data_IF_488563157364
#
_entry.id   IF_488563157364
#
_cell.length_a   1.000
_cell.length_b   1.000
_cell.length_c   1.000
_cell.angle_alpha   90.00
_cell.angle_beta   90.00
_cell.angle_gamma   90.00
#
_symmetry.space_group_name_H-M   'P 1'
#
loop_
_entity.id
_entity.type
_entity.pdbx_description
1 polymer ?
#
# COMPACT_ATOMS: atom_id res chain seq x y z
N UNK A 1 -13.36 -16.76 -39.38
CA UNK A 1 -13.31 -16.95 -38.10
C UNK A 1 -12.90 -18.59 -37.89
N UNK A 2 -13.44 -19.62 -38.64
CA UNK A 2 -12.93 -20.97 -38.46
C UNK A 2 -11.48 -21.40 -38.70
N UNK A 3 -11.40 -21.00 -39.41
CA UNK A 3 -10.09 -21.40 -40.55
C UNK A 3 -8.68 -20.37 -39.52
N UNK A 4 -9.22 -19.31 -39.44
CA UNK A 4 -7.98 -18.34 -38.90
C UNK A 4 -7.95 -19.47 -36.88
N UNK A 5 -9.28 -20.02 -36.52
CA UNK A 5 -9.04 -20.87 -34.97
C UNK A 5 -7.88 -22.07 -35.53
N UNK A 6 -8.44 -22.54 -36.44
CA UNK A 6 -8.09 -23.89 -36.55
C UNK A 6 -6.30 -23.84 -36.75
N UNK A 7 -6.09 -22.62 -37.57
CA UNK A 7 -4.75 -22.00 -37.77
C UNK A 7 -4.33 -21.96 -36.55
N UNK A 8 -4.69 -21.58 -35.42
CA UNK A 8 -4.35 -20.53 -34.27
C UNK A 8 -3.75 -22.31 -33.41
N UNK A 9 -5.26 -23.33 -33.38
CA UNK A 9 -4.79 -24.68 -32.92
C UNK A 9 -4.05 -25.36 -33.19
N UNK A 10 -3.43 -25.32 -34.76
CA UNK A 10 -2.56 -26.24 -34.82
C UNK A 10 -1.61 -25.91 -34.32
N UNK A 11 -1.08 -24.58 -34.66
CA UNK A 11 0.22 -24.16 -34.04
C UNK A 11 0.68 -24.20 -32.62
N UNK A 12 -0.79 -24.14 -31.74
CA UNK A 12 -0.58 -24.67 -30.66
C UNK A 12 -0.05 -26.40 -30.17
N UNK A 13 -0.73 -27.49 -30.93
CA UNK A 13 -0.78 -28.54 -30.92
C UNK A 13 0.59 -29.32 -30.45
N UNK A 14 1.11 -29.83 -29.15
CA UNK A 14 2.04 -30.67 -28.66
C UNK A 14 2.22 -31.44 -30.14
N UNK A 15 1.48 -32.09 -30.89
CA UNK A 15 1.61 -32.82 -31.92
C UNK A 15 1.59 -31.68 -33.63
N UNK A 16 2.33 -31.10 -33.49
CA UNK A 16 2.33 -30.06 -34.85
C UNK A 16 2.75 -31.02 -35.99
N UNK A 17 1.73 -30.89 -36.98
CA UNK A 17 1.62 -31.20 -38.06
C UNK A 17 2.05 -30.07 -39.43
N UNK A 18 3.53 -29.49 -39.63
CA UNK A 18 3.77 -28.61 -40.63
C UNK A 18 2.35 -28.75 -42.09
N UNK A 19 2.84 -29.96 -42.31
CA UNK A 19 2.00 -30.41 -44.02
C UNK A 19 0.62 -29.67 -43.80
N UNK A 20 0.10 -30.01 -42.87
CA UNK A 20 -1.43 -29.55 -42.04
C UNK A 20 -1.60 -28.30 -41.85
N UNK A 21 -0.43 -27.60 -41.23
CA UNK A 21 -0.37 -26.18 -41.01
C UNK A 21 -0.42 -25.49 -42.47
N UNK A 22 0.49 -25.62 -43.27
CA UNK A 22 0.84 -24.90 -44.24
C UNK A 22 -0.52 -24.75 -45.38
N UNK A 23 -1.08 -25.80 -45.39
CA UNK A 23 -2.51 -26.49 -46.05
C UNK A 23 -3.70 -25.21 -45.38
N UNK A 24 -3.77 -25.36 -44.24
CA UNK A 24 -4.93 -24.14 -43.44
C UNK A 24 -3.92 -22.48 -43.89
N UNK A 25 -2.76 -22.74 -43.44
CA UNK A 25 -2.58 -20.92 -43.55
C UNK A 25 -2.53 -20.56 -45.05
N UNK A 26 -2.74 -21.40 -46.25
CA UNK A 26 -2.96 -21.33 -47.42
C UNK A 26 -4.04 -20.91 -47.78
N UNK A 27 -5.48 -21.99 -47.07
CA UNK A 27 -6.65 -21.98 -47.47
C UNK A 27 -7.06 -20.34 -46.46
N UNK A 28 -6.28 -20.12 -45.34
CA UNK A 28 -6.71 -18.96 -44.52
C UNK A 28 -6.26 -17.65 -45.12
N UNK A 29 -5.28 -17.69 -46.32
CA UNK A 29 -5.08 -16.69 -46.97
C UNK A 29 -5.70 -16.54 -48.14
N UNK A 30 -6.57 -17.57 -48.90
CA UNK A 30 -7.36 -17.41 -49.96
C UNK A 30 -8.63 -16.50 -49.57
N UNK A 31 -9.04 -17.27 -48.60
CA UNK A 31 -10.22 -16.98 -48.20
C UNK A 31 -9.97 -15.45 -47.44
N UNK A 32 -9.10 -14.99 -46.92
CA UNK A 32 -8.75 -13.34 -46.50
C UNK A 32 -8.92 -12.34 -47.78
N UNK A 33 -7.76 -12.89 -49.01
CA UNK A 33 -8.08 -12.12 -50.54
C UNK A 33 -8.93 -12.16 -50.82
N UNK A 34 -10.08 -13.19 -50.91
CA UNK A 34 -11.16 -13.41 -50.96
C UNK A 34 -11.92 -12.23 -50.59
N UNK A 35 -12.14 -12.20 -49.47
CA UNK A 35 -13.32 -11.44 -48.26
C UNK A 35 -12.76 -9.72 -49.16
N UNK A 36 -10.97 -9.86 -48.83
CA UNK A 36 -10.81 -8.35 -49.21
C UNK A 36 -11.54 -7.46 -50.37
N UNK A 37 -11.35 -8.53 -51.31
CA UNK A 37 -12.11 -7.79 -52.78
C UNK A 37 -12.86 -7.85 -52.11
N UNK A 38 -14.13 -8.09 -51.85
CA UNK A 38 -15.72 -7.59 -51.60
C UNK A 38 -15.81 -6.81 -50.51
N UNK A 39 -15.22 -7.12 -49.65
CA UNK A 39 -15.92 -6.23 -48.19
C UNK A 39 -14.98 -5.17 -47.83
N UNK A 40 -13.80 -4.77 -48.67
CA UNK A 40 -12.68 -4.25 -47.70
C UNK A 40 -11.95 -4.23 -46.94
N UNK A 41 -11.22 -3.84 -45.72
CA UNK A 41 -10.44 -4.13 -44.83
C UNK A 41 -11.41 -4.60 -43.56
N UNK A 42 -10.60 -5.79 -42.72
CA UNK A 42 -11.44 -6.57 -41.51
C UNK A 42 -11.62 -5.17 -40.66
N UNK A 43 -10.38 -4.56 -40.61
CA UNK A 43 -10.41 -3.31 -39.61
C UNK A 43 -11.12 -1.79 -39.54
N UNK A 44 -11.98 -2.29 -40.96
CA UNK A 44 -12.95 -0.55 -41.45
C UNK A 44 -13.87 -1.11 -40.54
N UNK A 45 -14.36 -0.02 -39.88
CA UNK A 45 -15.64 0.79 -38.91
C UNK A 45 -16.37 0.08 -39.31
N UNK A 46 -16.88 -0.45 -40.59
CA UNK A 46 -18.11 -1.38 -40.86
C UNK A 46 -17.66 -2.61 -40.19
N UNK A 47 -17.10 -3.18 -40.47
CA UNK A 47 -16.73 -4.85 -40.03
C UNK A 47 -16.61 -4.61 -38.51
N UNK A 48 -16.03 -3.55 -38.03
CA UNK A 48 -15.88 -3.81 -36.76
C UNK A 48 -17.11 -3.56 -35.78
N UNK A 49 -18.40 -2.94 -36.19
CA UNK A 49 -19.25 -3.03 -35.74
C UNK A 49 -20.54 -4.31 -35.75
N UNK A 50 -20.38 -4.86 -36.93
CA UNK A 50 -20.51 -6.37 -37.27
C UNK A 50 -20.01 -6.79 -36.43
N UNK A 51 -19.00 -7.07 -35.74
CA UNK A 51 -18.11 -8.10 -34.89
C UNK A 51 -18.24 -7.77 -33.15
N UNK A 52 -19.00 -6.59 -33.44
CA UNK A 52 -18.41 -6.30 -31.77
C UNK A 52 -19.10 -7.32 -30.96
N UNK A 53 -20.49 -8.12 -31.07
CA UNK A 53 -20.63 -8.85 -30.53
C UNK A 53 -20.82 -10.47 -30.40
N UNK A 54 -19.34 -10.30 -31.47
CA UNK A 54 -19.18 -11.80 -32.16
C UNK A 54 -17.65 -12.40 -30.62
N UNK A 55 -17.80 -13.45 -29.75
CA UNK A 55 -16.62 -13.66 -29.17
C UNK A 55 -15.67 -13.48 -29.86
N UNK A 56 -15.15 -14.04 -31.35
CA UNK A 56 -13.94 -14.22 -32.02
C UNK A 56 -13.23 -12.79 -32.34
N UNK A 57 -14.28 -11.71 -32.17
CA UNK A 57 -13.73 -10.63 -32.54
C UNK A 57 -12.23 -10.31 -32.15
N UNK A 58 -11.74 -10.45 -31.37
CA UNK A 58 -10.37 -10.26 -31.16
C UNK A 58 -9.70 -11.03 -32.20
N UNK A 59 -9.97 -12.31 -32.45
CA UNK A 59 -9.03 -13.46 -33.44
C UNK A 59 -9.02 -12.89 -34.67
N UNK A 60 -10.28 -12.72 -34.98
CA UNK A 60 -10.72 -11.92 -37.09
C UNK A 60 -9.61 -10.11 -36.76
N UNK A 61 -10.05 -9.31 -35.74
CA UNK A 61 -9.08 -8.27 -35.97
C UNK A 61 -8.15 -8.23 -36.55
N UNK A 62 -7.08 -9.28 -35.12
CA UNK A 62 -5.78 -9.35 -35.49
C UNK A 62 -5.28 -10.21 -36.33
N UNK A 63 -6.22 -10.42 -37.30
CA UNK A 63 -6.02 -10.95 -38.62
C UNK A 63 -4.88 -9.67 -39.77
N UNK A 64 -5.74 -8.95 -39.56
CA UNK A 64 -4.60 -7.09 -39.97
C UNK A 64 -3.67 -6.71 -38.84
N UNK A 65 -2.68 -5.99 -39.48
CA UNK A 65 -1.64 -4.81 -38.76
C UNK A 65 -1.92 -3.89 -39.50
N UNK A 66 -1.97 -2.58 -38.18
CA UNK A 66 -1.59 -1.25 -38.50
C UNK A 66 -0.79 -0.97 -40.05
N UNK A 67 -1.25 -0.19 -41.19
CA UNK A 67 0.02 -0.07 -42.22
C UNK A 67 0.34 1.03 -41.76
N UNK A 68 1.13 1.78 -42.97
CA UNK A 68 2.16 2.94 -42.60
C UNK A 68 1.22 4.12 -43.25
N UNK A 69 0.27 4.15 -44.05
CA UNK A 69 -1.01 5.40 -44.33
C UNK A 69 -1.56 4.96 -43.40
N UNK A 70 -2.59 6.49 -43.31
CA UNK A 70 -3.69 6.51 -42.42
C UNK A 70 -4.75 5.51 -43.08
N UNK A 71 -5.99 4.49 -42.29
CA UNK A 71 -6.90 3.58 -42.75
C UNK A 71 -6.09 2.31 -43.37
N UNK A 72 -4.97 2.08 -43.41
CA UNK A 72 -4.49 1.19 -44.22
C UNK A 72 -4.14 0.08 -43.30
N UNK A 73 -4.33 -1.06 -43.66
CA UNK A 73 -3.86 -2.21 -42.74
C UNK A 73 -3.10 -3.33 -43.99
N UNK A 74 -2.88 -4.56 -43.09
CA UNK A 74 -1.61 -5.44 -43.80
C UNK A 74 -1.90 -6.53 -42.85
N UNK A 75 -1.66 -7.79 -43.92
CA UNK A 75 -1.35 -9.14 -43.19
C UNK A 75 -0.88 -9.27 -42.28
N UNK A 76 -1.00 -9.37 -41.24
CA UNK A 76 -0.61 -9.98 -39.96
C UNK A 76 0.71 -11.24 -39.72
N UNK A 77 1.34 -11.59 -38.83
CA UNK A 77 2.70 -12.75 -39.38
C UNK A 77 2.02 -13.91 -39.60
N UNK A 78 0.34 -14.16 -38.94
CA UNK A 78 0.09 -15.77 -38.90
C UNK A 78 -0.19 -16.07 -40.69
N UNK A 79 -0.04 -15.50 -41.43
CA UNK A 79 -0.19 -15.73 -42.77
C UNK A 79 0.85 -15.78 -43.50
N UNK A 80 2.24 -14.94 -42.88
CA UNK A 80 3.67 -15.89 -43.41
C UNK A 80 4.08 -16.47 -42.92
N UNK A 81 4.66 -16.53 -41.41
CA UNK A 81 5.40 -17.45 -40.75
C UNK A 81 3.91 -17.97 -39.08
N UNK A 82 5.05 -19.05 -38.66
CA UNK A 82 3.99 -19.65 -37.26
C UNK A 82 4.45 -18.70 -36.04
N UNK A 83 3.49 -18.04 -35.80
CA UNK A 83 3.06 -17.41 -34.39
C UNK A 83 2.99 -17.78 -33.34
N UNK A 84 2.64 -19.04 -33.34
CA UNK A 84 2.67 -19.74 -32.27
C UNK A 84 3.65 -21.07 -31.86
N UNK A 85 4.79 -21.25 -31.33
CA UNK A 85 5.65 -21.97 -31.30
C UNK A 85 5.19 -22.92 -30.21
N UNK A 86 4.92 -24.41 -29.41
CA UNK A 86 4.80 -25.14 -28.58
C UNK A 86 5.80 -24.62 -27.88
N UNK A 87 5.57 -24.57 -26.17
CA UNK A 87 6.94 -24.59 -25.16
C UNK A 87 7.08 -25.96 -25.14
N UNK A 88 8.41 -26.30 -26.06
CA UNK A 88 9.28 -26.94 -25.61
C UNK A 88 9.56 -27.54 -24.41
N UNK A 89 9.57 -28.71 -23.86
CA UNK A 89 9.73 -29.25 -22.08
C UNK A 89 11.51 -29.31 -22.68
N UNK A 90 12.08 -28.53 -21.78
CA UNK A 90 13.48 -28.80 -21.74
C UNK A 90 14.05 -30.08 -20.81
N UNK A 91 14.47 -31.02 -21.58
CA UNK A 91 14.80 -32.38 -21.23
C UNK A 91 16.22 -32.18 -20.30
N UNK A 92 17.29 -31.44 -20.75
CA UNK A 92 18.42 -31.50 -19.94
C UNK A 92 18.71 -29.52 -20.17
N UNK A 93 19.32 -29.41 -19.27
CA UNK A 93 20.39 -27.95 -19.02
C UNK A 93 21.85 -28.19 -18.54
N UNK A 94 22.73 -27.52 -18.34
CA UNK A 94 23.83 -27.68 -18.46
C UNK A 94 24.51 -26.78 -17.27
N UNK A 95 23.50 -25.90 -17.13
CA UNK A 95 23.73 -24.90 -15.98
C UNK A 95 22.49 -24.78 -14.63
N UNK A 96 22.93 -24.08 -13.56
CA UNK A 96 22.39 -23.65 -12.48
C UNK A 96 21.25 -22.60 -13.25
N UNK A 97 21.84 -21.78 -13.60
CA UNK A 97 20.79 -20.89 -14.50
C UNK A 97 19.86 -21.06 -15.60
N UNK A 98 19.85 -22.12 -16.35
CA UNK A 98 18.87 -22.77 -17.00
C UNK A 98 17.94 -23.64 -16.23
N UNK A 99 18.73 -24.01 -15.16
CA UNK A 99 17.79 -25.10 -14.50
C UNK A 99 16.48 -24.21 -13.49
N UNK A 100 17.22 -22.84 -13.01
CA UNK A 100 16.34 -22.19 -12.64
C UNK A 100 15.23 -21.32 -13.20
N UNK A 101 15.60 -20.94 -14.67
CA UNK A 101 14.75 -20.62 -16.07
C UNK A 101 13.78 -21.16 -15.88
N UNK A 102 14.13 -22.52 -16.46
CA UNK A 102 13.53 -23.94 -17.09
C UNK A 102 12.44 -24.20 -16.06
N UNK A 103 12.46 -23.97 -14.64
CA UNK A 103 11.93 -24.38 -13.32
C UNK A 103 10.82 -22.93 -13.29
N UNK A 104 11.15 -21.96 -13.51
CA UNK A 104 10.25 -20.80 -13.69
C UNK A 104 9.55 -20.82 -14.61
N UNK A 105 9.89 -21.27 -15.91
CA UNK A 105 8.65 -21.03 -16.88
C UNK A 105 8.22 -22.27 -17.19
N UNK A 106 8.51 -23.59 -16.92
CA UNK A 106 7.36 -24.70 -16.42
C UNK A 106 6.80 -24.86 -15.44
N UNK A 107 7.35 -24.56 -14.24
CA UNK A 107 6.72 -24.96 -13.52
C UNK A 107 5.68 -23.41 -12.13
N UNK A 108 6.61 -22.18 -12.87
CA UNK A 108 6.02 -20.97 -12.23
C UNK A 108 6.41 -20.61 -10.90
N UNK A 109 7.23 -21.59 -10.49
CA UNK A 109 8.41 -21.32 -9.32
C UNK A 109 9.96 -22.61 -9.24
N UNK A 110 10.43 -22.44 -7.78
CA UNK A 110 11.88 -22.88 -7.99
C UNK A 110 11.21 -24.38 -7.16
N UNK A 111 11.42 -25.29 -8.23
CA UNK A 111 10.76 -27.00 -8.07
C UNK A 111 12.15 -27.54 -8.02
N UNK A 112 12.52 -27.89 -6.85
CA UNK A 112 14.18 -28.82 -7.24
C UNK A 112 14.02 -30.18 -7.53
N UNK A 113 12.59 -30.68 -7.48
CA UNK A 113 12.71 -32.13 -7.76
C UNK A 113 12.52 -31.97 -9.44
N UNK A 114 11.80 -30.71 -9.96
CA UNK A 114 12.02 -30.79 -11.40
C UNK A 114 13.42 -30.44 -12.03
N UNK A 115 13.95 -29.40 -11.21
CA UNK A 115 15.36 -29.32 -11.34
C UNK A 115 16.57 -30.12 -11.51
N UNK A 116 16.30 -31.05 -10.52
CA UNK A 116 17.17 -32.71 -10.19
C UNK A 116 17.20 -32.99 -11.31
N UNK A 117 16.12 -33.60 -12.46
CA UNK A 117 15.68 -34.39 -13.13
C UNK A 117 16.30 -33.62 -14.57
N UNK A 118 16.41 -32.38 -14.65
CA UNK A 118 16.85 -31.97 -16.04
C UNK A 118 17.91 -31.44 -15.65
N UNK A 119 18.73 -30.99 -14.64
CA UNK A 119 20.12 -30.68 -14.77
C UNK A 119 20.86 -32.07 -13.86
N UNK A 120 20.20 -33.36 -14.11
CA UNK A 120 20.82 -34.68 -14.07
C UNK A 120 22.16 -34.50 -12.50
N UNK A 121 21.59 -33.96 -11.29
CA UNK A 121 21.84 -33.88 -9.83
C UNK A 121 21.29 -33.62 -8.85
N UNK A 122 21.58 -34.17 -7.65
CA UNK A 122 21.25 -34.28 -6.53
C UNK A 122 20.29 -32.69 -5.99
N UNK A 123 19.52 -32.82 -5.67
CA UNK A 123 18.81 -31.66 -4.78
C UNK A 123 19.91 -30.95 -4.19
N UNK A 124 20.78 -31.94 -3.01
CA UNK A 124 21.76 -31.14 -1.96
C UNK A 124 22.99 -30.90 -3.16
N UNK A 125 23.43 -31.13 -3.73
CA UNK A 125 24.41 -30.31 -4.84
C UNK A 125 23.42 -28.99 -5.48
N UNK A 126 22.30 -29.45 -5.50
CA UNK A 126 21.56 -27.99 -6.44
C UNK A 126 21.77 -27.01 -5.24
N UNK A 127 21.38 -27.12 -3.98
CA UNK A 127 20.64 -26.50 -3.16
C UNK A 127 22.40 -25.65 -2.92
N UNK A 128 23.50 -26.95 -2.70
CA UNK A 128 24.90 -26.00 -2.26
C UNK A 128 25.23 -24.54 -3.68
N UNK A 129 24.67 -25.00 -5.17
CA UNK A 129 25.10 -24.07 -5.96
C UNK A 129 24.32 -23.13 -5.78
N UNK A 130 22.72 -23.36 -5.74
CA UNK A 130 22.08 -22.43 -5.31
C UNK A 130 22.24 -20.87 -4.19
N UNK A 131 22.76 -21.54 -2.95
CA UNK A 131 23.70 -20.56 -2.44
C UNK A 131 24.58 -19.96 -2.40
N UNK A 132 25.37 -20.22 -3.49
CA UNK A 132 26.38 -19.80 -3.95
C UNK A 132 26.10 -18.69 -5.12
N UNK A 133 25.04 -18.74 -5.76
CA UNK A 133 24.35 -17.88 -6.95
C UNK A 133 24.07 -16.84 -5.90
N UNK A 134 24.15 -15.75 -7.14
CA UNK A 134 23.27 -13.97 -6.30
C UNK A 134 21.77 -14.04 -7.24
N UNK A 135 21.12 -15.14 -8.10
CA UNK A 135 20.29 -14.76 -8.28
C UNK A 135 18.81 -15.46 -7.53
N UNK A 136 19.09 -16.34 -6.38
CA UNK A 136 17.97 -16.90 -5.85
C UNK A 136 18.26 -17.14 -4.34
N UNK A 137 17.45 -16.89 -3.73
CA UNK A 137 17.95 -16.74 -1.79
C UNK A 137 16.74 -17.28 -0.97
N UNK A 138 17.28 -18.51 -0.16
CA UNK A 138 16.79 -19.09 0.58
C UNK A 138 15.83 -18.39 1.71
N UNK A 139 14.72 -17.76 1.97
CA UNK A 139 13.80 -17.40 2.69
C UNK A 139 13.58 -18.19 3.77
N UNK A 140 14.15 -18.20 5.38
CA UNK A 140 13.77 -18.87 6.78
C UNK A 140 12.73 -18.72 7.10
N UNK A 141 12.12 -17.72 7.16
CA UNK A 141 10.68 -17.25 7.12
C UNK A 141 9.90 -18.21 6.73
N UNK A 142 9.63 -18.50 5.40
CA UNK A 142 8.99 -18.41 4.21
C UNK A 142 9.21 -19.98 3.92
N UNK A 143 10.34 -20.77 4.41
CA UNK A 143 10.91 -21.94 4.21
C UNK A 143 10.80 -22.12 2.52
N UNK A 144 11.29 -21.45 1.77
CA UNK A 144 11.43 -21.51 0.40
C UNK A 144 12.50 -20.86 -0.33
N UNK A 145 12.76 -21.45 -1.66
CA UNK A 145 13.90 -20.34 -2.47
C UNK A 145 12.76 -19.53 -3.17
N UNK A 146 13.28 -18.03 -3.17
CA UNK A 146 13.15 -16.96 -3.68
C UNK A 146 13.99 -16.79 -4.73
N UNK A 147 13.60 -16.44 -5.69
CA UNK A 147 14.50 -15.17 -6.83
C UNK A 147 14.74 -13.99 -6.01
N UNK A 148 15.56 -13.06 -6.41
CA UNK A 148 16.37 -12.41 -6.35
C UNK A 148 15.59 -10.86 -5.77
N UNK A 149 14.53 -10.84 -6.82
CA UNK A 149 13.71 -9.81 -7.00
C UNK A 149 12.39 -9.55 -5.75
N UNK A 150 12.35 -11.11 -5.79
CA UNK A 150 11.13 -11.49 -4.82
C UNK A 150 11.77 -11.42 -3.22
N UNK A 151 12.67 -11.89 -3.04
CA UNK A 151 13.64 -11.93 -1.93
C UNK A 151 14.15 -10.30 -1.23
N UNK A 152 14.18 -9.73 -2.04
CA UNK A 152 14.47 -8.09 -1.80
C UNK A 152 13.57 -7.19 -2.11
N UNK A 153 12.93 -7.50 -1.72
CA UNK A 153 11.08 -6.75 -1.51
C UNK A 153 10.35 -7.49 -0.45
N UNK A 154 9.19 -6.28 -0.41
CA UNK A 154 8.51 -6.31 0.79
C UNK A 154 9.09 -5.98 2.16
N UNK A 155 8.89 -6.54 3.34
CA UNK A 155 9.16 -5.77 4.60
C UNK A 155 10.94 -6.41 4.84
N UNK A 156 11.96 -5.47 4.59
CA UNK A 156 13.35 -6.05 4.74
C UNK A 156 13.60 -6.11 5.89
N UNK A 157 13.14 -5.33 7.05
CA UNK A 157 13.71 -5.70 8.22
C UNK A 157 12.92 -6.88 9.10
N UNK A 158 12.33 -6.85 8.61
CA UNK A 158 11.45 -8.01 9.20
C UNK A 158 11.91 -9.87 8.74
N UNK A 159 12.72 -9.49 7.47
CA UNK A 159 13.34 -10.91 7.11
C UNK A 159 14.84 -10.51 8.05
N UNK A 160 15.06 -9.17 8.52
CA UNK A 160 16.81 -9.56 9.28
C UNK A 160 16.47 -9.80 10.49
N UNK A 161 15.04 -9.12 11.29
CA UNK A 161 14.61 -9.48 12.76
C UNK A 161 14.00 -11.16 12.53
N UNK A 162 13.76 -12.06 11.50
CA UNK A 162 13.47 -13.12 12.12
C UNK A 162 14.66 -14.21 11.90
N UNK A 163 15.91 -13.40 10.95
CA UNK A 163 16.90 -14.30 10.94
C UNK A 163 17.85 -14.04 12.23
N UNK A 164 17.97 -12.78 12.64
CA UNK A 164 18.16 -12.72 14.28
C UNK A 164 17.65 -12.97 15.35
N UNK A 165 16.50 -12.90 15.33
CA UNK A 165 15.46 -13.46 16.45
C UNK A 165 15.63 -14.95 17.13
N UNK A 166 16.32 -15.75 15.87
CA UNK A 166 15.92 -17.61 15.80
C UNK A 166 17.43 -17.30 15.38
N UNK A 167 18.75 -17.03 15.77
CA UNK A 167 19.94 -17.26 15.79
C UNK A 167 20.51 -17.78 14.32
N UNK A 168 19.56 -17.48 13.37
CA UNK A 168 20.12 -18.08 12.31
C UNK A 168 21.54 -17.13 11.63
N UNK A 169 22.12 -16.25 12.06
CA UNK A 169 23.14 -15.12 11.50
C UNK A 169 24.17 -16.19 10.93
N UNK A 170 24.54 -17.02 11.49
CA UNK A 170 25.68 -17.71 10.71
C UNK A 170 25.48 -18.17 9.89
N UNK A 171 24.52 -18.85 9.17
CA UNK A 171 24.14 -19.77 8.32
C UNK A 171 23.32 -18.62 6.99
N UNK A 172 22.93 -17.41 7.53
CA UNK A 172 22.39 -16.43 6.43
C UNK A 172 23.00 -15.11 6.29
N UNK A 173 24.52 -15.32 6.87
CA UNK A 173 25.62 -14.10 7.17
C UNK A 173 24.78 -13.83 5.33
N UNK A 174 25.13 -14.07 4.14
CA UNK A 174 25.00 -13.40 3.08
C UNK A 174 23.65 -12.98 2.76
N UNK A 175 22.12 -13.50 3.34
CA UNK A 175 21.66 -12.77 3.36
C UNK A 175 21.16 -11.85 3.58
N UNK A 176 21.30 -11.74 5.15
CA UNK A 176 21.69 -10.29 5.87
C UNK A 176 22.48 -9.11 5.42
N UNK A 177 23.50 -9.14 4.36
CA UNK A 177 24.49 -8.54 3.87
C UNK A 177 23.70 -7.62 2.54
N UNK A 178 23.01 -8.74 1.89
CA UNK A 178 22.30 -8.17 0.32
C UNK A 178 20.97 -7.52 1.00
N UNK A 179 20.29 -8.14 2.38
CA UNK A 179 19.17 -7.57 3.06
C UNK A 179 19.10 -5.47 3.22
N UNK A 180 20.71 -5.33 4.27
CA UNK A 180 21.35 -4.62 4.60
C UNK A 180 21.24 -3.71 3.35
N UNK A 181 21.86 -4.36 1.95
CA UNK A 181 22.60 -3.04 0.97
C UNK A 181 21.46 -2.61 0.02
N UNK A 182 20.19 -3.34 0.48
CA UNK A 182 18.64 -2.84 -0.19
C UNK A 182 18.13 -2.44 0.97
N UNK A 183 18.08 -1.85 1.94
CA UNK A 183 17.34 -1.30 2.96
C UNK A 183 17.45 0.09 2.57
N UNK A 184 15.97 0.46 2.40
CA UNK A 184 15.86 2.14 2.58
C UNK A 184 16.75 2.88 3.01
N UNK A 185 16.92 4.41 2.55
CA UNK A 185 17.62 5.31 3.22
C UNK A 185 17.02 6.08 4.43
N UNK A 186 17.50 5.95 5.71
CA UNK A 186 16.34 6.76 6.55
C UNK A 186 15.92 8.13 6.32
N UNK A 187 14.24 8.68 6.02
CA UNK A 187 13.75 9.50 6.74
C UNK A 187 14.53 10.11 7.58
N UNK A 188 14.72 11.72 7.62
CA UNK A 188 14.78 12.45 8.38
C UNK A 188 13.30 13.07 8.51
N UNK A 189 13.01 14.23 10.13
CA UNK A 189 12.29 14.57 10.62
C UNK A 189 11.39 15.48 9.20
N UNK A 190 12.70 16.18 8.26
CA UNK A 190 12.00 16.98 7.31
C UNK A 190 11.35 16.40 6.60
N UNK A 191 11.41 15.71 6.10
CA UNK A 191 10.97 14.27 4.91
C UNK A 191 10.05 13.49 5.71
N UNK A 192 9.07 13.69 6.49
CA UNK A 192 8.22 12.78 7.35
C UNK A 192 7.51 13.76 7.59
N UNK A 193 5.92 13.45 7.21
CA UNK A 193 4.76 14.41 7.93
C UNK A 193 3.87 14.12 9.10
N UNK A 194 4.49 14.65 9.87
CA UNK A 194 3.86 13.98 11.38
C UNK A 194 2.68 15.41 11.86
N UNK A 195 1.57 14.81 12.72
CA UNK A 195 0.78 15.32 13.16
C UNK A 195 0.56 14.94 14.58
N UNK A 196 0.00 16.06 15.69
CA UNK A 196 -0.60 15.74 16.56
C UNK A 196 -1.69 14.33 16.31
N UNK A 197 -1.44 13.34 17.40
CA UNK A 197 -2.45 12.13 17.26
C UNK A 197 -2.03 11.25 16.18
N UNK A 198 -0.82 11.09 15.59
CA UNK A 198 -0.28 10.35 15.08
C UNK A 198 0.35 8.75 16.08
N UNK A 199 -0.78 7.64 15.51
CA UNK A 199 -0.14 6.48 16.50
C UNK A 199 1.05 5.86 16.68
N UNK A 200 1.58 6.44 15.62
CA UNK A 200 3.17 6.11 15.55
C UNK A 200 4.28 6.95 16.40
N UNK A 201 3.73 8.10 17.08
CA UNK A 201 4.96 8.90 17.68
C UNK A 201 4.49 8.11 19.10
N UNK A 202 5.62 7.51 20.18
CA UNK A 202 5.44 7.47 21.44
C UNK A 202 4.47 8.69 22.38
N UNK A 203 3.97 7.75 23.15
CA UNK A 203 3.22 8.57 23.88
C UNK A 203 3.42 9.58 24.91
N UNK A 204 4.85 9.25 25.62
CA UNK A 204 5.53 9.90 26.23
C UNK A 204 5.56 11.55 25.59
N UNK A 205 6.10 11.66 24.35
CA UNK A 205 6.23 12.36 24.13
C UNK A 205 5.03 13.74 23.89
N UNK A 206 3.75 12.99 23.45
CA UNK A 206 2.36 13.79 24.22
C UNK A 206 1.97 14.12 25.79
N UNK A 207 2.36 13.34 26.16
CA UNK A 207 2.61 13.58 27.57
C UNK A 207 3.01 14.88 28.34
N UNK A 208 4.38 14.66 27.58
CA UNK A 208 5.43 15.89 27.39
C UNK A 208 4.80 17.09 26.88
N UNK A 209 4.71 17.42 25.68
CA UNK A 209 3.38 17.79 25.11
C UNK A 209 2.50 18.74 26.15
N UNK A 210 1.73 18.04 26.43
CA UNK A 210 0.71 18.40 27.44
C UNK A 210 1.11 18.89 28.62
N UNK A 211 2.85 18.54 29.16
CA UNK A 211 3.01 19.24 30.42
C UNK A 211 3.80 20.67 29.98
N UNK A 212 3.83 21.02 28.36
CA UNK A 212 4.79 21.90 27.77
C UNK A 212 3.03 23.27 28.10
N UNK A 213 2.49 22.46 27.62
CA UNK A 213 0.95 23.53 26.96
C UNK A 213 0.87 23.95 28.21
N UNK A 214 0.27 23.32 29.86
CA UNK A 214 -0.31 23.63 30.82
C UNK A 214 0.80 24.60 31.55
N UNK A 215 1.71 24.17 31.50
CA UNK A 215 2.74 24.75 32.10
C UNK A 215 2.92 24.05 33.65
N UNK A 216 3.24 22.82 33.44
CA UNK A 216 3.38 22.37 34.58
C UNK A 216 4.45 22.45 35.81
N UNK A 217 5.87 22.35 34.64
CA UNK A 217 7.04 22.90 35.18
C UNK A 217 7.05 23.64 36.72
N UNK A 218 5.88 24.05 36.87
CA UNK A 218 6.08 25.57 37.80
C UNK A 218 5.09 24.77 38.88
N UNK A 219 4.72 23.80 38.95
CA UNK A 219 3.67 22.98 39.95
C UNK A 219 4.40 21.81 40.45
N UNK A 220 4.81 21.55 41.95
CA UNK A 220 5.46 20.73 42.44
C UNK A 220 4.92 19.15 42.46
N UNK A 221 4.26 18.77 41.35
CA UNK A 221 3.40 17.53 40.85
C UNK A 221 4.20 16.75 40.17
N UNK A 222 3.98 15.62 40.82
CA UNK A 222 4.96 14.21 40.43
C UNK A 222 4.00 14.60 38.73
N UNK A 223 4.73 13.75 37.79
CA UNK A 223 4.85 13.92 36.19
C UNK A 223 3.47 12.33 36.16
N UNK A 224 3.37 11.92 37.19
CA UNK A 224 2.11 10.59 37.19
C UNK A 224 0.63 11.55 37.35
N UNK A 225 0.43 12.68 37.45
CA UNK A 225 -0.77 13.61 37.01
C UNK A 225 -1.42 13.22 36.11
N UNK A 226 -0.80 13.05 34.84
CA UNK A 226 -1.49 13.03 33.48
C UNK A 226 -0.84 12.19 32.68
N UNK A 227 -1.36 10.85 32.02
CA UNK A 227 -1.17 9.55 31.58
C UNK A 227 -1.91 9.61 30.52
N UNK A 228 -1.31 9.45 29.03
CA UNK A 228 -1.88 9.06 27.90
C UNK A 228 -1.08 7.91 27.27
N UNK A 229 -2.10 7.06 26.85
CA UNK A 229 -1.95 5.75 26.55
C UNK A 229 -2.72 5.75 24.72
N UNK A 230 -2.29 4.81 23.82
CA UNK A 230 -2.66 4.47 22.78
C UNK A 230 -3.57 3.23 23.06
N UNK A 231 -5.03 3.13 22.90
CA UNK A 231 -5.89 1.60 23.00
C UNK A 231 -5.71 1.09 21.60
N UNK A 232 -4.87 -0.21 21.14
CA UNK A 232 -5.01 -0.55 20.03
C UNK A 232 -6.55 -1.20 19.42
N UNK A 233 -7.31 -1.89 20.42
CA UNK A 233 -8.30 -2.20 20.28
C UNK A 233 -9.31 -1.16 19.44
N UNK A 234 -9.58 0.28 19.74
CA UNK A 234 -10.39 1.12 19.38
C UNK A 234 -9.83 2.30 18.45
N UNK A 235 -8.15 2.08 18.78
CA UNK A 235 -7.51 2.75 17.38
C UNK A 235 -7.65 4.30 18.45
N UNK A 236 -8.06 4.25 19.40
CA UNK A 236 -7.98 5.75 19.84
C UNK A 236 -7.03 6.38 21.08
N UNK A 237 -6.96 7.15 21.61
CA UNK A 237 -5.79 8.16 22.74
C UNK A 237 -6.90 7.74 23.77
N UNK A 238 -6.92 7.40 25.04
CA UNK A 238 -7.26 7.49 26.47
C UNK A 238 -5.98 8.80 26.86
N UNK A 239 -6.52 9.53 27.71
CA UNK A 239 -5.85 10.71 28.59
C UNK A 239 -6.79 10.58 30.18
N UNK A 240 -5.75 10.05 30.75
CA UNK A 240 -6.31 10.23 32.58
C UNK A 240 -5.68 11.55 32.96
N UNK A 241 -6.59 12.19 33.41
CA UNK A 241 -5.98 13.38 34.35
C UNK A 241 -6.43 13.79 35.41
N UNK A 242 -6.17 14.53 36.56
CA UNK A 242 -6.67 14.65 38.03
C UNK A 242 -6.91 16.23 37.34
N UNK A 243 -8.43 16.54 36.93
CA UNK A 243 -8.95 18.09 36.89
C UNK A 243 -8.65 19.11 37.84
N UNK A 244 -9.38 18.55 38.76
CA UNK A 244 -9.20 19.35 40.63
C UNK A 244 -7.33 19.43 40.65
N UNK A 245 -6.47 19.09 40.51
CA UNK A 245 -5.38 19.43 40.35
C UNK A 245 -5.07 20.66 39.59
N UNK A 246 -5.58 21.07 38.45
CA UNK A 246 -5.14 21.60 37.29
C UNK A 246 -5.57 22.74 36.97
N UNK A 247 -6.98 23.02 37.65
CA UNK A 247 -8.06 23.55 37.53
C UNK A 247 -8.96 24.63 38.65
N UNK A 248 -8.57 23.50 39.62
CA UNK A 248 -8.93 23.47 41.02
C UNK A 248 -8.66 24.34 41.79
N UNK A 249 -9.75 25.86 42.53
CA UNK A 249 -9.30 26.65 42.70
C UNK A 249 -8.12 27.72 43.06
N UNK A 250 -6.93 27.48 41.45
CA UNK A 250 -6.32 28.46 41.21
C UNK A 250 -6.61 29.18 39.85
N UNK A 251 -6.78 30.07 40.25
CA UNK A 251 -6.70 31.34 38.79
C UNK A 251 -5.48 30.92 37.49
N UNK A 252 -5.44 29.41 37.18
CA UNK A 252 -4.49 29.57 35.80
C UNK A 252 -5.67 29.31 34.45
N UNK A 253 -5.52 31.17 34.40
CA UNK A 253 -6.26 30.88 32.68
C UNK A 253 -5.99 30.01 31.65
N UNK A 254 -7.28 29.11 31.41
CA UNK A 254 -7.01 28.25 30.52
C UNK A 254 -6.81 28.53 28.53
N UNK A 255 -5.55 29.08 28.71
CA UNK A 255 -5.03 29.42 27.38
C UNK A 255 -6.26 28.77 26.29
N UNK A 256 -5.65 27.38 26.23
CA UNK A 256 -6.70 26.55 25.40
C UNK A 256 -8.33 26.25 25.65
N UNK A 257 -8.34 26.79 26.91
CA UNK A 257 -10.29 26.41 26.87
C UNK A 257 -11.67 27.10 25.68
N UNK A 258 -11.93 26.63 25.81
CA UNK A 258 -13.23 27.67 25.20
C UNK A 258 -13.79 28.73 26.14
N UNK A 259 -14.05 29.76 25.97
CA UNK A 259 -14.35 30.67 27.06
C UNK A 259 -16.40 30.63 27.11
N UNK A 260 -16.98 30.30 28.09
CA UNK A 260 -18.45 30.89 27.85
C UNK A 260 -18.86 32.02 27.30
N UNK A 261 -19.51 32.08 26.60
CA UNK A 261 -20.64 32.97 25.89
C UNK A 261 -21.81 33.36 26.99
N UNK A 262 -21.88 34.78 26.48
CA UNK A 262 -22.78 35.16 27.63
C UNK A 262 -24.60 34.12 26.67
N UNK A 263 -24.87 34.09 28.17
CA UNK A 263 -25.96 32.88 28.05
C UNK A 263 -27.48 33.67 27.88
N UNK A 264 -27.60 34.56 27.31
CA UNK A 264 -29.03 35.44 27.34
C UNK A 264 -29.19 35.68 25.62
N UNK A 265 -30.25 34.34 25.00
CA UNK A 265 -31.19 34.13 24.57
C UNK A 265 -32.43 35.58 24.21
N UNK A 266 -33.12 36.11 23.03
CA UNK A 266 -33.73 37.28 22.98
C UNK A 266 -35.17 36.33 23.66
N UNK A 267 -35.66 35.40 23.83
CA UNK A 267 -36.63 34.92 24.47
C UNK A 267 -36.41 34.41 25.91
N UNK A 268 -35.62 34.91 26.72
CA UNK A 268 -35.43 34.75 27.80
C UNK A 268 -35.13 33.40 28.17
N UNK A 269 -34.84 32.22 27.38
CA UNK A 269 -34.49 30.89 28.25
C UNK A 269 -33.10 30.64 28.20
N UNK A 270 -32.39 30.39 29.45
CA UNK A 270 -31.25 30.40 29.98
C UNK A 270 -31.02 28.95 29.28
N UNK A 271 -29.91 29.22 28.15
CA UNK A 271 -29.04 28.01 27.65
C UNK A 271 -27.77 27.96 28.44
N UNK A 272 -27.82 26.72 29.02
CA UNK A 272 -26.66 26.15 29.51
C UNK A 272 -25.09 25.33 28.61
N UNK A 273 -24.34 25.95 28.66
CA UNK A 273 -22.98 25.93 28.07
C UNK A 273 -22.35 25.06 29.10
N UNK A 274 -22.13 23.67 27.98
CA UNK A 274 -20.70 22.76 28.57
C UNK A 274 -19.44 23.95 28.58
N UNK A 275 -18.29 23.49 29.81
CA UNK A 275 -17.33 23.65 30.19
C UNK A 275 -16.30 23.19 29.00
N UNK A 276 -15.34 23.83 28.40
CA UNK A 276 -14.29 23.04 26.79
C UNK A 276 -13.59 23.79 27.56
N UNK A 277 -12.68 22.38 27.93
CA UNK A 277 -11.17 23.17 28.71
C UNK A 277 -9.98 22.58 27.47
N UNK A 278 -8.74 23.38 28.04
CA UNK A 278 -7.96 22.64 27.04
C UNK A 278 -7.57 20.99 26.85
N UNK A 279 -7.48 20.64 28.11
CA UNK A 279 -7.95 18.91 27.79
C UNK A 279 -8.50 18.41 26.74
N UNK A 280 -9.94 18.90 27.05
CA UNK A 280 -10.92 18.25 26.36
C UNK A 280 -10.63 18.58 25.00
N UNK A 281 -9.91 19.88 24.52
CA UNK A 281 -9.62 20.30 23.01
C UNK A 281 -8.60 19.60 22.67
N UNK A 282 -7.05 18.98 23.73
CA UNK A 282 -6.05 17.91 23.65
C UNK A 282 -6.93 16.68 22.95
N UNK A 283 -7.85 16.34 23.69
CA UNK A 283 -8.46 15.17 23.80
C UNK A 283 -8.96 15.05 22.40
N UNK A 284 -9.37 15.90 22.17
CA UNK A 284 -10.86 15.79 20.60
C UNK A 284 -9.11 16.02 20.03
N UNK A 285 -8.26 16.94 19.75
CA UNK A 285 -7.02 16.76 18.58
C UNK A 285 -6.51 15.39 18.47
N UNK A 286 -5.65 14.83 19.39
CA UNK A 286 -5.25 13.14 19.58
C UNK A 286 -5.95 12.23 19.34
N UNK A 287 -7.59 12.28 18.99
CA UNK A 287 -8.34 11.52 18.69
C UNK A 287 -9.00 11.90 17.29
N UNK A 288 -8.45 12.72 16.64
CA UNK A 288 -8.60 13.98 15.06
C UNK A 288 -10.51 13.91 15.26
N UNK A 289 -10.91 14.04 16.31
CA UNK A 289 -12.38 14.41 16.33
C UNK A 289 -12.28 16.07 16.35
N UNK A 290 -13.41 16.68 15.42
CA UNK A 290 -13.37 17.95 14.83
C UNK A 290 -14.88 18.30 16.37
N UNK A 291 -14.13 19.67 17.15
CA UNK A 291 -14.78 20.17 17.96
C UNK A 291 -16.00 20.23 17.37
N UNK A 292 -17.22 20.38 18.17
CA UNK A 292 -18.93 20.55 18.09
C UNK A 292 -19.19 21.18 19.95
N UNK A 293 -19.59 22.17 19.68
CA UNK A 293 -19.94 23.00 21.07
C UNK A 293 -21.61 23.06 20.89
N UNK A 294 -22.01 22.64 21.96
CA UNK A 294 -23.63 23.26 22.05
C UNK A 294 -24.11 23.64 23.19
N UNK A 295 -25.02 24.32 23.12
CA UNK A 295 -25.88 25.06 24.15
C UNK A 295 -27.01 24.21 24.00
N UNK A 296 -27.33 23.86 25.02
CA UNK A 296 -28.62 23.03 26.02
C UNK A 296 -29.41 23.69 26.65
N UNK A 297 -31.05 23.33 26.57
CA UNK A 297 -31.95 24.00 27.53
C UNK A 297 -32.82 22.84 27.63
N UNK A 298 -34.11 23.12 28.62
CA UNK A 298 -34.97 22.56 28.97
C UNK A 298 -35.95 22.55 28.04
N UNK A 299 -37.20 21.88 27.66
CA UNK A 299 -38.54 22.17 27.31
C UNK A 299 -39.34 21.67 27.95
N UNK A 300 -40.69 22.36 28.41
CA UNK A 300 -41.64 21.72 28.82
C UNK A 300 -42.99 21.17 27.96
N UNK A 301 -42.76 20.20 27.87
CA UNK A 301 -44.27 19.64 26.43
C UNK A 301 -45.68 19.71 27.44
N UNK A 302 -46.62 19.77 26.58
CA UNK A 302 -48.02 20.08 27.51
C UNK A 302 -48.69 18.87 27.87
N UNK A 303 -47.92 17.84 28.03
CA UNK A 303 -47.71 16.71 28.52
C UNK A 303 -46.77 16.97 29.73
N UNK A 304 -45.95 17.63 30.42
CA UNK A 304 -45.71 17.78 31.19
C UNK A 304 -44.18 17.03 31.82
N UNK A 305 -43.76 16.76 30.25
CA UNK A 305 -42.29 15.92 30.41
C UNK A 305 -41.70 16.83 29.92
N UNK A 306 -40.10 16.94 30.50
CA UNK A 306 -38.95 17.62 30.52
C UNK A 306 -38.04 16.55 29.14
N UNK A 307 -38.15 17.58 28.40
CA UNK A 307 -37.26 17.22 26.91
C UNK A 307 -35.74 18.25 27.13
N UNK A 308 -34.77 17.64 27.40
CA UNK A 308 -33.99 18.30 26.64
C UNK A 308 -33.17 18.45 25.09
N UNK A 309 -32.78 19.98 24.31
CA UNK A 309 -33.28 20.38 23.27
C UNK A 309 -31.49 20.78 23.08
N UNK A 310 -31.00 20.61 22.18
CA UNK A 310 -29.51 21.39 21.62
C UNK A 310 -29.21 21.99 20.42
N UNK A 311 -28.86 22.84 20.68
CA UNK A 311 -28.23 23.87 19.18
C UNK A 311 -26.69 23.83 18.90
N UNK A 312 -26.20 23.63 18.13
CA UNK A 312 -24.69 24.16 17.69
C UNK A 312 -24.50 25.87 17.78
N UNK A 313 -23.69 26.05 18.89
CA UNK A 313 -22.84 27.28 18.87
C UNK A 313 -22.09 27.38 18.45
N UNK A 314 -22.24 28.46 17.33
CA UNK A 314 -20.96 28.44 16.28
C UNK A 314 -19.92 29.04 16.36
N UNK A 315 -20.01 30.08 17.46
CA UNK A 315 -19.00 31.30 17.41
C UNK A 315 -18.20 30.15 18.66
N UNK A 316 -18.64 29.49 19.40
CA UNK A 316 -17.47 29.08 20.21
C UNK A 316 -17.31 27.23 19.50
N UNK A 317 -17.75 26.80 18.68
CA UNK A 317 -17.44 25.94 18.25
C UNK A 317 -16.53 26.38 16.77
N UNK A 318 -16.52 27.83 16.12
CA UNK A 318 -15.50 28.22 15.79
C UNK A 318 -13.61 28.72 16.44
N UNK A 319 -14.47 29.11 17.29
CA UNK A 319 -13.06 29.50 18.15
C UNK A 319 -12.14 27.98 18.95
N UNK A 320 -13.51 26.54 19.22
CA UNK A 320 -12.55 25.38 19.45
C UNK A 320 -11.44 24.93 18.23
N UNK A 321 -12.33 24.94 16.89
CA UNK A 321 -11.25 24.73 15.81
C UNK A 321 -10.36 25.68 15.22
N UNK A 322 -10.14 27.30 15.54
CA UNK A 322 -9.20 27.74 15.67
C UNK A 322 -7.65 27.20 16.63
N UNK A 323 -8.23 26.74 17.81
CA UNK A 323 -7.40 26.67 18.62
C UNK A 323 -7.16 25.05 18.61
N UNK A 324 -7.73 24.33 18.01
CA UNK A 324 -7.25 22.77 17.23
C UNK A 324 -5.99 23.23 16.40
N UNK A 325 -6.50 23.99 15.19
CA UNK A 325 -5.36 24.21 14.34
C UNK A 325 -3.93 25.11 14.89
N UNK A 326 -4.36 25.98 15.88
CA UNK A 326 -3.53 26.53 16.40
C UNK A 326 -2.12 25.42 17.74
N UNK A 327 -3.29 24.20 18.08
CA UNK A 327 -2.39 23.57 19.13
C UNK A 327 -1.71 22.38 18.04
N UNK A 328 -2.37 21.90 16.98
CA UNK A 328 -1.57 21.55 15.59
C UNK A 328 -0.07 21.99 15.51
N UNK A 329 -0.01 23.22 14.83
CA UNK A 329 0.79 23.76 14.96
C UNK A 329 1.75 23.92 16.10
N UNK A 330 1.28 23.93 17.19
CA UNK A 330 2.26 23.91 18.60
C UNK A 330 2.83 23.20 18.65
N UNK A 331 2.46 21.96 18.44
CA UNK A 331 2.96 20.13 18.64
C UNK A 331 4.09 19.92 17.42
N UNK A 332 4.08 20.49 16.46
CA UNK A 332 5.12 20.57 15.50
C UNK A 332 6.35 21.62 16.18
N UNK A 333 6.29 22.42 16.12
CA UNK A 333 6.86 22.99 16.58
C UNK A 333 7.38 22.83 17.90
N UNK A 334 7.09 22.42 19.01
CA UNK A 334 7.53 21.69 19.98
C UNK A 334 8.47 20.27 19.69
N UNK A 335 8.09 19.27 18.79
CA UNK A 335 9.04 18.55 18.81
C UNK A 335 10.48 19.13 17.82
N UNK A 336 9.68 19.69 16.88
CA UNK A 336 11.59 20.84 16.38
C UNK A 336 12.48 21.02 17.25
N UNK A 337 11.73 21.71 18.47
CA UNK A 337 12.43 22.43 19.40
C UNK A 337 13.56 21.30 20.30
N UNK A 338 13.36 20.19 20.16
CA UNK A 338 13.80 19.06 20.91
C UNK A 338 14.01 18.07 19.88
N UNK A 339 15.61 17.79 19.67
CA UNK A 339 16.21 17.26 19.19
C UNK A 339 16.28 15.52 19.17
N UNK A 340 15.87 15.05 20.76
CA UNK A 340 15.63 13.86 21.23
C UNK A 340 14.21 13.64 20.77
N UNK A 341 13.40 13.70 20.34
CA UNK A 341 12.06 13.88 19.99
C UNK A 341 11.76 13.82 18.67
N UNK A 342 13.02 14.57 17.60
CA UNK A 342 12.79 14.61 15.87
C UNK A 342 13.43 13.04 16.23
N UNK A 343 14.75 12.61 16.80
CA UNK A 343 15.00 11.19 16.62
C UNK A 343 14.12 10.05 16.92
N UNK A 344 13.30 9.95 18.14
CA UNK A 344 12.28 9.10 18.09
C UNK A 344 11.04 8.97 17.17
N UNK A 345 10.73 10.58 16.51
CA UNK A 345 9.88 9.93 15.60
C UNK A 345 10.45 9.58 14.26
N UNK A 346 11.59 9.83 14.35
CA UNK A 346 12.59 9.35 13.33
C UNK A 346 12.29 7.87 13.03
N UNK A 347 12.65 7.63 14.21
CA UNK A 347 13.35 6.02 14.33
C UNK A 347 12.26 5.41 14.14
N UNK A 348 10.89 5.67 15.21
CA UNK A 348 9.95 4.91 15.23
C UNK A 348 9.09 4.68 13.47
N UNK A 349 9.08 6.27 12.75
CA UNK A 349 8.83 5.90 11.56
C UNK A 349 9.31 5.19 10.66
N UNK A 350 10.60 5.12 10.79
CA UNK A 350 11.60 4.37 9.64
C UNK A 350 11.45 3.17 10.09
N UNK A 351 11.09 2.64 11.20
CA UNK A 351 10.86 1.08 11.82
C UNK A 351 9.86 0.72 11.45
N UNK A 352 8.64 1.53 10.87
CA UNK A 352 7.44 1.28 11.19
C UNK A 352 7.18 0.79 8.88
N UNK A 353 7.53 2.12 8.54
CA UNK A 353 7.03 2.65 7.59
C UNK A 353 8.15 2.50 5.77
N UNK A 354 9.32 2.57 6.70
CA UNK A 354 10.71 3.09 5.41
C UNK A 354 11.48 1.66 5.87
N UNK A 355 10.61 0.34 5.30
CA UNK A 355 11.53 -0.73 5.86
C UNK A 355 10.52 -1.51 4.82
N UNK A 356 9.64 -1.20 3.68
CA UNK A 356 9.13 -1.99 2.65
C UNK A 356 9.62 -1.51 1.49
N UNK A 357 10.69 -2.69 0.53
CA UNK A 357 10.79 -1.97 -0.63
C UNK A 357 10.18 -3.00 -1.57
N UNK A 358 9.78 -2.26 -2.60
CA UNK A 358 8.53 -2.69 -3.83
C UNK A 358 9.49 -3.74 -4.49
N UNK A 359 9.42 -5.01 -5.23
CA UNK A 359 9.59 -5.79 -5.91
C UNK A 359 10.04 -4.99 -7.71
N UNK A 360 11.13 -4.95 -7.51
CA UNK A 360 11.66 -4.49 -9.56
C UNK A 360 11.58 -5.05 -9.91
N UNK A 361 11.02 -5.04 -11.21
CA UNK A 361 11.02 -6.12 -12.21
C UNK A 361 11.63 -5.38 -13.15
N UNK A 362 12.76 -6.47 -13.77
CA UNK A 362 14.03 -5.85 -14.72
C UNK A 362 12.82 -6.59 -16.43
N UNK A 363 12.50 -5.65 -17.23
CA UNK A 363 12.00 -5.92 -18.48
C UNK A 363 12.73 -6.01 -19.46
N UNK A 364 13.88 -5.88 -19.16
CA UNK A 364 15.35 -5.02 -20.30
C UNK A 364 14.97 -6.29 -21.52
N UNK A 365 14.70 -7.48 -21.08
CA UNK A 365 15.12 -8.14 -22.46
C UNK A 365 13.97 -8.55 -22.77
N UNK A 366 12.94 -7.77 -22.50
CA UNK A 366 11.60 -7.96 -23.52
C UNK A 366 11.67 -6.84 -24.57
N UNK A 367 12.04 -7.61 -26.07
CA UNK A 367 11.55 -6.74 -27.26
C UNK A 367 10.05 -6.81 -27.82
N UNK A 368 9.82 -5.54 -27.89
CA UNK A 368 8.28 -5.61 -28.25
C UNK A 368 8.34 -4.94 -30.23
#
# INVERSE_FOLDING_TARGET
>A
AELAEETVSIQSSNKFNEKAYLALRNSLNIAYDSFIKKHNYINSRAIKNLLERDPRQYLILNLESKGVEANTYIKSDIFKIRTINPVVEIKHVESIQDAISASLNFKGMLDLNYMSIIYDKSIESIEKEMHTSAMVFYDPKEERWQLESEYLSGNILEKIDFIRENNLIDRYEKNINVLNNVMPEPLTITDITFQLGAPYIPTHIYEDFACYLFRFENMMYDSKSLTISFINETGQFAMDYYEYRFFGNSFIEDEWGVPLSENIDTDGVIKRQPRYNGFDLLNDVLNSRIPTLKNYWEEINEGGIVKTKSEINSERTGQARELSSQLENTFVEFVFDNEKYCREIEDEYNRLFNVIRPRIYNGEFLSF
#
